data_IF_138541083046
#
_entry.id   IF_138541083046
#
_cell.length_a   1.000
_cell.length_b   1.000
_cell.length_c   1.000
_cell.angle_alpha   90.00
_cell.angle_beta   90.00
_cell.angle_gamma   90.00
#
_symmetry.space_group_name_H-M   'P 1'
#
loop_
_entity.id
_entity.type
_entity.pdbx_description
1 polymer ?
#
# COMPACT_ATOMS: atom_id res chain seq x y z
N UNK A 1 -5.11 2.41 -14.89
CA UNK A 1 -3.34 1.96 -15.43
C UNK A 1 -2.52 3.74 -15.38
N UNK A 2 -3.02 5.00 -15.79
CA UNK A 2 -2.64 6.19 -16.14
C UNK A 2 -2.09 6.81 -14.81
N UNK A 3 -2.82 6.73 -13.79
CA UNK A 3 -3.02 7.93 -12.83
C UNK A 3 -1.03 7.17 -11.62
N UNK A 4 -1.26 6.04 -11.73
CA UNK A 4 0.39 5.33 -10.90
C UNK A 4 1.55 5.07 -11.83
N UNK A 5 1.07 5.69 -13.22
CA UNK A 5 2.38 6.11 -14.48
C UNK A 5 2.89 7.75 -14.20
N UNK A 6 1.94 8.22 -13.25
CA UNK A 6 2.32 9.53 -12.94
C UNK A 6 3.06 10.22 -11.65
N UNK A 7 2.70 9.50 -10.70
CA UNK A 7 3.19 9.39 -9.28
C UNK A 7 4.91 8.07 -9.52
N UNK A 8 5.26 7.07 -9.90
CA UNK A 8 5.89 6.43 -9.87
C UNK A 8 7.01 7.33 -10.76
N UNK A 9 8.59 7.19 -10.29
CA UNK A 9 9.74 7.52 -11.00
C UNK A 9 9.98 6.57 -12.15
N UNK A 10 10.97 6.35 -12.54
CA UNK A 10 11.45 5.50 -13.77
C UNK A 10 11.40 4.51 -13.18
N UNK A 11 11.14 3.98 -12.11
CA UNK A 11 11.82 2.67 -11.90
C UNK A 11 10.72 1.98 -10.75
N UNK A 12 9.38 2.40 -11.30
CA UNK A 12 7.61 2.26 -10.63
C UNK A 12 7.45 2.55 -8.95
N UNK A 13 8.49 2.96 -8.33
CA UNK A 13 8.22 4.11 -6.85
C UNK A 13 7.88 4.75 -6.86
N UNK A 14 7.07 5.01 -5.65
CA UNK A 14 5.60 5.65 -5.07
C UNK A 14 5.91 6.52 -3.83
N UNK A 15 5.32 7.36 -3.23
CA UNK A 15 5.30 7.78 -2.03
C UNK A 15 3.87 7.42 -1.94
N UNK A 16 3.96 6.54 -0.32
CA UNK A 16 2.68 5.50 0.09
C UNK A 16 1.61 6.45 0.62
N UNK A 17 1.81 7.68 0.87
CA UNK A 17 1.19 8.61 1.33
C UNK A 17 0.16 9.25 0.71
N UNK A 18 0.76 9.39 -1.33
CA UNK A 18 0.07 9.74 -1.74
C UNK A 18 -0.63 8.87 -2.68
N UNK A 19 -0.61 7.72 -2.45
CA UNK A 19 -1.33 6.66 -2.85
C UNK A 19 -2.52 6.33 -2.34
N UNK A 20 -2.66 6.23 -1.37
CA UNK A 20 -3.81 6.75 -0.23
C UNK A 20 -5.16 7.43 -0.35
N UNK A 21 -4.48 8.31 -0.69
CA UNK A 21 -5.43 9.44 -1.30
C UNK A 21 -6.32 9.07 -2.15
N UNK A 22 -5.72 8.37 -3.02
CA UNK A 22 -6.28 7.50 -4.21
C UNK A 22 -7.21 6.22 -4.33
N UNK A 23 -6.83 5.64 -2.96
CA UNK A 23 -7.42 4.24 -3.12
C UNK A 23 -8.10 4.29 -1.09
N UNK A 24 -9.14 5.45 -1.18
CA UNK A 24 -9.53 4.92 0.41
C UNK A 24 -10.74 3.79 0.58
N UNK A 25 -10.74 3.57 1.09
CA UNK A 25 -11.39 2.34 1.63
C UNK A 25 -11.30 0.95 0.92
N UNK A 26 -10.08 1.00 0.20
CA UNK A 26 -9.40 -0.29 -0.29
C UNK A 26 -7.84 -1.13 0.71
N UNK A 27 -8.03 -2.40 0.19
CA UNK A 27 -7.07 -3.42 1.11
C UNK A 27 -5.32 -2.50 -0.07
N UNK A 28 -4.04 -2.32 0.58
CA UNK A 28 -3.10 -1.45 -0.24
C UNK A 28 -1.99 -2.35 -0.04
N UNK A 29 -1.14 -3.01 -0.87
CA UNK A 29 -0.13 -3.94 -0.79
C UNK A 29 1.04 -3.27 -1.46
N UNK A 30 1.98 -3.07 -0.68
CA UNK A 30 3.44 -2.58 -1.19
C UNK A 30 4.05 -3.36 -1.13
N UNK A 31 5.27 -3.61 -1.87
CA UNK A 31 6.94 -4.00 -1.61
C UNK A 31 7.63 -2.29 -1.35
N UNK A 32 8.10 -2.53 0.03
CA UNK A 32 8.70 -1.14 0.46
C UNK A 32 9.96 -0.91 0.58
N UNK A 33 10.77 0.02 -0.15
CA UNK A 33 11.73 0.56 -0.12
C UNK A 33 12.33 1.45 0.25
N UNK A 34 11.90 2.34 1.06
CA UNK A 34 12.25 3.10 2.19
C UNK A 34 11.27 3.08 3.01
N UNK A 35 11.76 3.29 4.43
CA UNK A 35 11.33 3.29 5.64
C UNK A 35 12.19 4.67 6.32
N UNK A 36 11.15 5.44 7.15
CA UNK A 36 11.33 6.38 8.42
C UNK A 36 12.02 6.35 9.46
N UNK A 37 12.71 7.19 10.00
CA UNK A 37 13.32 6.73 11.13
C UNK A 37 12.60 5.87 12.42
N UNK A 38 11.26 5.80 12.47
CA UNK A 38 10.10 5.08 13.34
C UNK A 38 10.30 3.85 12.34
N UNK A 39 11.13 3.57 10.90
CA UNK A 39 11.00 1.99 10.66
C UNK A 39 9.15 2.02 9.85
N UNK A 40 8.81 2.99 9.86
CA UNK A 40 7.24 3.44 8.99
C UNK A 40 7.65 3.48 7.72
N UNK A 41 7.07 2.55 6.77
CA UNK A 41 6.89 2.56 5.59
C UNK A 41 6.58 4.25 4.75
N UNK A 42 7.50 5.08 3.80
CA UNK A 42 7.50 6.00 3.13
C UNK A 42 7.29 5.53 1.81
N UNK A 43 8.12 4.74 1.17
CA UNK A 43 8.22 4.28 -0.31
C UNK A 43 8.09 3.28 -0.53
N UNK A 44 6.94 2.78 -1.74
CA UNK A 44 7.43 1.49 -2.06
C UNK A 44 6.89 1.28 -3.63
N UNK A 45 6.73 -0.09 -3.80
CA UNK A 45 6.04 -0.25 -4.77
C UNK A 45 4.45 -0.86 -4.50
N UNK A 46 3.80 -0.24 -5.36
CA UNK A 46 2.09 -0.55 -5.31
C UNK A 46 2.35 -1.93 -6.48
N UNK A 47 1.77 -2.81 -5.43
CA UNK A 47 1.64 -4.31 -6.00
C UNK A 47 0.33 -4.63 -5.78
N UNK A 48 -0.91 -4.03 -5.37
CA UNK A 48 -2.17 -4.50 -5.49
C UNK A 48 -3.05 -3.08 -4.94
N UNK A 49 -4.30 -3.12 -5.20
CA UNK A 49 -4.88 -2.66 -4.39
C UNK A 49 -6.21 -2.70 -4.66
N UNK A 50 -7.44 -3.12 -4.38
CA UNK A 50 -8.60 -3.58 -4.41
C UNK A 50 -9.41 -3.58 -2.67
N UNK A 51 -10.63 -3.34 -3.01
CA UNK A 51 -11.53 -3.14 -2.27
C UNK A 51 -11.73 -4.83 -1.33
N UNK A 52 -11.68 -5.70 -2.03
CA UNK A 52 -11.62 -6.79 -1.61
C UNK A 52 -10.36 -7.58 -1.43
N UNK A 53 -9.90 -8.10 -0.35
CA UNK A 53 -9.08 -8.25 0.49
C UNK A 53 -8.80 -9.41 -0.04
N UNK A 54 -8.97 -10.52 -0.35
CA UNK A 54 -8.72 -11.79 -1.00
C UNK A 54 -8.52 -11.76 -2.38
N UNK A 55 -8.47 -10.65 -2.86
CA UNK A 55 -7.56 -10.34 -4.18
C UNK A 55 -6.28 -9.55 -3.85
N UNK A 56 -6.05 -8.86 -3.32
CA UNK A 56 -5.37 -8.24 -2.40
C UNK A 56 -4.08 -9.91 -1.77
N UNK A 57 -4.81 -10.50 -1.18
CA UNK A 57 -4.46 -11.52 -0.47
C UNK A 57 -3.64 -12.30 -1.37
N UNK A 58 -4.39 -12.86 -2.67
CA UNK A 58 -3.70 -13.83 -3.65
C UNK A 58 -2.26 -12.98 -4.63
N UNK A 59 -2.12 -11.87 -4.48
CA UNK A 59 -0.69 -11.34 -4.90
C UNK A 59 0.02 -11.21 -3.90
N UNK A 60 -0.73 -11.26 -2.52
CA UNK A 60 0.53 -10.81 -1.36
C UNK A 60 1.07 -12.19 -1.70
N UNK A 61 0.67 -13.55 -1.76
CA UNK A 61 1.24 -15.10 -1.12
C UNK A 61 2.03 -15.50 -2.66
N UNK A 62 2.14 -14.83 -4.01
CA UNK A 62 2.22 -15.05 -5.15
C UNK A 62 3.49 -13.98 -5.21
N UNK A 63 3.94 -13.12 -4.43
CA UNK A 63 4.86 -11.86 -4.53
C UNK A 63 6.19 -12.68 -3.51
N UNK A 64 7.28 -12.64 -4.73
CA UNK A 64 8.78 -13.10 -3.70
C UNK A 64 8.80 -11.93 -3.28
N UNK A 65 9.13 -11.05 -2.83
CA UNK A 65 9.06 -10.16 -1.75
C UNK A 65 9.44 -9.92 -0.74
N UNK A 66 10.51 -9.61 0.16
CA UNK A 66 10.93 -10.23 1.49
C UNK A 66 10.66 -8.80 2.55
N UNK A 67 9.82 -7.45 2.23
CA UNK A 67 9.46 -6.85 2.50
C UNK A 67 8.22 -5.95 2.33
N UNK A 68 6.62 -6.32 2.60
CA UNK A 68 5.77 -6.25 2.32
C UNK A 68 5.05 -5.71 3.40
N UNK A 69 4.31 -4.55 3.00
CA UNK A 69 2.92 -3.48 3.70
C UNK A 69 1.81 -3.62 2.93
N UNK A 70 0.82 -4.61 4.03
CA UNK A 70 -0.16 -4.54 3.97
C UNK A 70 -1.15 -3.77 5.18
N UNK A 71 -2.29 -3.53 4.61
CA UNK A 71 -3.45 -3.04 5.49
C UNK A 71 -4.55 -2.21 4.77
N UNK A 72 -5.62 -2.13 5.46
CA UNK A 72 -6.59 -1.26 4.75
C UNK A 72 -6.64 -0.18 4.98
N UNK A 73 -6.67 0.86 4.24
CA UNK A 73 -6.80 1.98 3.96
C UNK A 73 -7.97 2.73 3.89
N UNK A 74 -8.85 2.15 5.07
CA UNK A 74 -10.42 3.04 5.41
C UNK A 74 -10.13 3.77 6.94
N UNK A 75 -11.34 4.46 7.00
CA UNK A 75 -11.27 4.80 8.29
C UNK A 75 -11.02 3.83 9.49
N UNK A 76 -9.78 4.60 10.80
CA UNK A 76 -9.73 3.26 11.75
C UNK A 76 -10.92 3.68 12.52
N UNK A 77 -11.24 2.21 13.06
CA UNK A 77 -12.33 1.70 13.96
C UNK A 77 -12.23 2.77 15.20
N UNK A 78 -13.53 3.36 15.37
CA UNK A 78 -13.34 4.65 16.16
C UNK A 78 -13.00 3.73 17.99
N UNK A 79 -12.21 4.27 18.61
CA UNK A 79 -11.75 3.54 19.69
C UNK A 79 -13.00 3.43 20.81
N UNK A 80 -13.07 2.19 20.84
CA UNK A 80 -14.57 1.86 21.65
C UNK A 80 -13.58 2.19 22.89
N UNK A 81 -14.33 2.94 23.66
CA UNK A 81 -14.00 2.77 24.70
C UNK A 81 -14.63 2.12 26.18
N UNK A 82 -13.88 0.91 25.89
CA UNK A 82 -14.63 -0.13 26.53
C UNK A 82 -14.01 0.08 28.57
#
# INVERSE_FOLDING_TARGET
MDEMNKMSGEDGIVIIAKVEKLYPDEWLLFEVVETDEQNQPIKGRLLAHDPDHDAVVRVLLEADCAHTYHYYNGEPMPAVLL
#
